data_IF_036623805334
#
_entry.id   IF_036623805334
#
_cell.length_a   1.000
_cell.length_b   1.000
_cell.length_c   1.000
_cell.angle_alpha   90.00
_cell.angle_beta   90.00
_cell.angle_gamma   90.00
#
_symmetry.space_group_name_H-M   'P 1'
#
loop_
_entity.id
_entity.type
_entity.pdbx_description
1 polymer ?
#
# COMPACT_ATOMS: atom_id res chain seq x y z
N UNK A 1 -8.08 10.58 11.95
CA UNK A 1 -8.83 9.93 11.25
C UNK A 1 -9.70 8.69 11.92
N UNK A 2 -10.85 8.54 11.90
CA UNK A 2 -11.87 8.03 12.22
C UNK A 2 -11.76 6.25 11.56
N UNK A 3 -12.83 6.01 12.72
CA UNK A 3 -13.38 4.38 12.02
C UNK A 3 -13.91 3.84 10.94
N UNK A 4 -14.50 5.16 10.20
CA UNK A 4 -15.15 5.23 8.69
C UNK A 4 -14.26 5.36 7.39
N UNK A 5 -13.63 5.75 7.64
CA UNK A 5 -12.36 6.16 6.71
C UNK A 5 -12.25 4.71 5.92
N UNK A 6 -12.50 4.54 4.98
CA UNK A 6 -12.14 3.60 4.23
C UNK A 6 -10.47 3.28 3.18
N UNK A 7 -10.00 4.26 3.52
CA UNK A 7 -8.57 4.84 2.71
C UNK A 7 -7.62 4.72 4.00
N UNK A 8 -7.95 4.60 5.23
CA UNK A 8 -6.71 4.27 6.74
C UNK A 8 -6.78 2.53 6.79
N UNK A 9 -6.17 2.65 7.40
CA UNK A 9 -5.36 1.31 8.17
C UNK A 9 -6.08 1.37 9.36
N UNK A 10 -7.09 2.01 9.78
CA UNK A 10 -8.13 2.30 10.75
C UNK A 10 -9.30 1.73 10.45
N UNK A 11 -9.87 2.42 9.25
CA UNK A 11 -11.24 2.07 8.84
C UNK A 11 -10.93 0.84 8.08
N UNK A 12 -10.12 0.40 7.13
CA UNK A 12 -9.72 -1.15 6.76
C UNK A 12 -9.94 -2.13 7.93
N UNK A 13 -9.24 -1.96 8.99
CA UNK A 13 -9.17 -2.82 9.98
C UNK A 13 -10.89 -3.00 10.65
N UNK A 14 -11.32 -2.27 11.07
CA UNK A 14 -12.25 -1.97 11.78
C UNK A 14 -13.42 -2.53 10.42
N UNK A 15 -13.15 -2.41 9.26
CA UNK A 15 -14.45 -3.15 8.34
C UNK A 15 -13.89 -4.76 7.74
N UNK A 16 -12.74 -4.98 8.56
CA UNK A 16 -11.89 -6.45 8.23
C UNK A 16 -12.03 -6.86 6.82
N UNK A 17 -11.28 -5.91 6.27
CA UNK A 17 -11.14 -5.78 4.99
C UNK A 17 -9.25 -5.08 4.77
N UNK A 18 -8.70 -6.12 3.44
CA UNK A 18 -7.53 -5.49 3.16
C UNK A 18 -7.51 -4.51 2.10
N UNK A 19 -6.26 -3.82 1.89
CA UNK A 19 -6.12 -2.85 1.04
C UNK A 19 -4.53 -2.59 1.13
N UNK A 20 -4.06 -1.07 0.32
CA UNK A 20 -3.26 -0.01 0.04
C UNK A 20 -2.44 -0.26 1.57
N UNK A 21 -3.20 0.57 2.04
CA UNK A 21 -2.99 0.82 3.69
C UNK A 21 -3.14 -0.22 4.73
N UNK A 22 -3.83 -1.19 4.43
CA UNK A 22 -3.68 -2.34 5.58
C UNK A 22 -3.87 -3.84 4.84
N UNK A 23 -2.17 -4.08 4.34
CA UNK A 23 -1.70 -5.37 3.29
C UNK A 23 -2.12 -6.79 4.65
N UNK A 24 -1.80 -8.02 3.68
CA UNK A 24 -2.20 -9.09 4.37
C UNK A 24 -1.17 -9.59 5.12
N UNK A 25 0.23 -8.95 4.24
CA UNK A 25 1.57 -9.58 4.46
C UNK A 25 2.63 -8.53 4.04
N UNK A 26 3.63 -8.24 5.07
CA UNK A 26 4.76 -7.41 4.41
C UNK A 26 5.17 -7.22 3.03
N UNK A 27 5.45 -8.95 2.44
CA UNK A 27 5.52 -9.12 1.07
C UNK A 27 4.89 -7.76 0.49
N UNK A 28 3.28 -7.76 0.32
CA UNK A 28 2.98 -7.09 -0.43
C UNK A 28 3.46 -5.63 -0.49
N UNK A 29 4.11 -5.22 0.61
CA UNK A 29 4.26 -3.47 0.93
C UNK A 29 5.99 -3.49 0.19
N UNK A 30 6.43 -4.73 0.28
CA UNK A 30 8.05 -4.85 -0.39
C UNK A 30 8.03 -4.60 -1.61
N UNK A 31 6.86 -5.55 -2.56
CA UNK A 31 6.76 -5.26 -4.12
C UNK A 31 6.56 -4.08 -4.73
N UNK A 32 5.76 -3.38 -4.07
CA UNK A 32 5.07 -2.20 -4.60
C UNK A 32 6.58 -0.96 -4.22
N UNK A 33 6.88 -1.39 -3.48
CA UNK A 33 8.08 -0.28 -3.29
C UNK A 33 9.39 -0.58 -4.00
N UNK A 34 9.42 -1.97 -4.66
CA UNK A 34 10.21 -2.64 -5.57
C UNK A 34 9.82 -2.01 -6.79
N UNK A 35 8.31 -2.24 -7.52
CA UNK A 35 8.21 -1.65 -8.45
C UNK A 35 8.35 0.04 -9.24
N UNK A 36 8.13 0.87 -8.00
CA UNK A 36 8.68 2.41 -8.04
C UNK A 36 9.78 2.49 -7.71
N UNK A 37 10.64 1.83 -7.09
CA UNK A 37 12.24 1.95 -7.44
C UNK A 37 12.23 1.74 -8.79
N UNK A 38 12.03 0.41 -9.43
CA UNK A 38 12.25 0.13 -11.21
C UNK A 38 12.05 0.58 -11.83
N UNK A 39 10.75 1.80 -11.41
CA UNK A 39 9.56 2.58 -12.55
C UNK A 39 10.96 3.97 -12.38
N UNK A 40 11.61 4.51 -10.77
CA UNK A 40 11.91 5.59 -10.73
C UNK A 40 13.31 4.98 -11.45
N UNK A 41 14.30 4.26 -11.57
CA UNK A 41 15.60 3.71 -12.23
C UNK A 41 15.11 3.82 -13.79
N UNK A 42 14.16 3.73 -14.25
CA UNK A 42 13.57 3.32 -15.93
C UNK A 42 13.54 4.64 -16.26
N UNK A 43 12.78 5.85 -15.79
CA UNK A 43 12.90 7.17 -16.04
C UNK A 43 13.78 7.77 -16.09
N UNK A 44 14.49 7.49 -15.30
CA UNK A 44 16.08 8.22 -15.03
C UNK A 44 16.94 8.12 -16.15
N UNK A 45 16.86 6.61 -16.84
CA UNK A 45 17.55 6.36 -18.14
C UNK A 45 17.03 6.38 -19.31
N UNK A 46 15.77 7.16 -19.47
CA UNK A 46 14.73 7.46 -20.80
C UNK A 46 15.09 8.76 -21.33
#
# INVERSE_FOLDING_TARGET
MGKGDRKTAKGKRFRHSFGKSRPKSKLRKRKRAEKLSKKIIRDKNA
#
